data_IF_566269706252
#
_entry.id   IF_566269706252
#
_cell.length_a   1.000
_cell.length_b   1.000
_cell.length_c   1.000
_cell.angle_alpha   90.00
_cell.angle_beta   90.00
_cell.angle_gamma   90.00
#
_symmetry.space_group_name_H-M   'P 1'
#
loop_
_entity.id
_entity.type
_entity.pdbx_description
1 polymer ?
#
# COMPACT_ATOMS: atom_id res chain seq x y z
N UNK A 1 -22.63 17.91 -0.37
CA UNK A 1 -22.41 16.75 -0.77
C UNK A 1 -20.83 16.50 -1.48
N UNK A 2 -20.18 15.78 -0.74
CA UNK A 2 -18.56 15.31 -1.00
C UNK A 2 -18.43 14.29 -2.03
N UNK A 3 -18.20 14.52 -3.30
CA UNK A 3 -18.20 13.74 -4.34
C UNK A 3 -16.65 12.67 -3.15
N UNK A 4 -16.73 11.32 -3.26
CA UNK A 4 -15.83 9.81 -3.49
C UNK A 4 -15.45 9.82 -4.36
N UNK A 5 -13.82 9.46 -4.40
CA UNK A 5 -13.58 8.45 -5.47
C UNK A 5 -12.96 7.12 -4.63
N UNK A 6 -12.68 5.81 -5.10
CA UNK A 6 -12.46 5.07 -4.25
C UNK A 6 -11.40 4.37 -5.74
N UNK A 7 -10.49 4.05 -5.12
CA UNK A 7 -9.08 3.46 -5.92
C UNK A 7 -8.87 2.02 -5.21
N UNK A 8 -8.65 1.08 -6.10
CA UNK A 8 -8.58 -0.69 -5.57
C UNK A 8 -7.36 -1.01 -6.00
N UNK A 9 -6.08 -1.15 -5.67
CA UNK A 9 -5.18 -1.47 -6.55
C UNK A 9 -4.74 -2.79 -5.47
N UNK A 10 -4.27 -3.81 -6.46
CA UNK A 10 -3.18 -5.21 -6.13
C UNK A 10 -1.54 -4.78 -6.69
N UNK A 11 -0.64 -5.13 -5.37
CA UNK A 11 0.44 -4.83 -6.11
C UNK A 11 1.22 -6.05 -5.42
N UNK A 12 1.89 -6.18 -6.04
CA UNK A 12 3.34 -7.92 -5.23
C UNK A 12 4.27 -7.27 -4.19
N UNK A 13 3.89 -7.88 -2.92
CA UNK A 13 4.89 -7.08 -2.15
C UNK A 13 5.27 -8.52 -1.83
N UNK A 14 6.86 -8.56 -1.35
CA UNK A 14 7.71 -9.62 -0.83
C UNK A 14 8.02 -9.14 0.84
N UNK A 15 8.57 -10.01 1.48
CA UNK A 15 8.93 -9.83 2.91
C UNK A 15 10.20 -10.36 3.24
N UNK A 16 11.26 -10.34 3.55
CA UNK A 16 12.22 -10.80 3.95
C UNK A 16 13.07 -10.76 5.52
N UNK A 17 13.61 -11.51 6.10
CA UNK A 17 13.94 -11.84 7.50
C UNK A 17 15.58 -10.91 7.37
N UNK A 18 16.06 -10.11 8.20
CA UNK A 18 17.50 -9.43 8.28
C UNK A 18 17.68 -9.77 9.70
N UNK A 19 19.49 -9.57 10.20
CA UNK A 19 19.34 -9.95 10.94
C UNK A 19 18.68 -9.35 12.28
N UNK A 20 18.03 -7.75 11.97
CA UNK A 20 17.45 -6.92 12.99
C UNK A 20 16.23 -7.01 12.64
N UNK A 21 15.11 -7.84 12.33
CA UNK A 21 13.60 -7.86 11.66
C UNK A 21 13.45 -8.08 10.81
N UNK A 22 12.57 -7.29 9.54
CA UNK A 22 11.62 -7.73 8.71
C UNK A 22 11.93 -6.70 7.53
N UNK A 23 11.99 -6.74 6.83
CA UNK A 23 11.73 -5.73 5.62
C UNK A 23 11.13 -6.08 4.28
N UNK A 24 9.87 -5.06 3.97
CA UNK A 24 8.80 -5.50 2.98
C UNK A 24 8.98 -4.45 1.65
N UNK A 25 8.98 -5.13 0.83
CA UNK A 25 9.13 -4.09 -0.31
C UNK A 25 8.22 -4.55 -1.67
N UNK A 26 7.95 -3.20 -2.51
CA UNK A 26 7.15 -3.64 -3.59
C UNK A 26 8.24 -2.88 -4.98
N UNK A 27 8.47 -3.94 -5.21
CA UNK A 27 9.76 -3.51 -6.51
C UNK A 27 8.85 -2.51 -7.43
N UNK A 28 8.02 -2.75 -7.71
CA UNK A 28 7.22 -1.94 -9.20
C UNK A 28 7.26 -0.97 -9.02
N UNK A 29 6.91 -0.51 -7.36
CA UNK A 29 6.66 1.42 -7.40
C UNK A 29 7.90 1.46 -6.58
N UNK A 30 8.88 0.84 -6.39
CA UNK A 30 10.32 1.59 -5.89
C UNK A 30 9.67 1.52 -4.09
N UNK A 31 9.05 0.74 -3.52
CA UNK A 31 8.55 1.74 -2.17
C UNK A 31 9.20 0.34 -1.39
N UNK A 32 10.44 0.64 0.14
CA UNK A 32 10.40 -0.17 1.02
C UNK A 32 9.57 0.24 2.07
N UNK A 33 9.52 -1.05 3.05
CA UNK A 33 9.26 -0.20 4.46
C UNK A 33 9.88 -1.75 5.46
N UNK A 34 9.73 -1.53 6.61
CA UNK A 34 10.93 -2.61 7.61
C UNK A 34 9.36 -2.43 8.68
N UNK A 35 9.70 -3.44 9.71
CA UNK A 35 9.29 -3.85 10.85
C UNK A 35 10.05 -4.81 12.13
N UNK A 36 9.53 -5.03 13.13
CA UNK A 36 10.53 -5.92 13.71
C UNK A 36 9.81 -7.02 13.95
N UNK A 37 8.81 -7.49 13.24
CA UNK A 37 8.37 -8.43 13.00
C UNK A 37 7.30 -8.89 11.47
N UNK A 38 7.47 -9.77 11.32
CA UNK A 38 6.83 -9.98 9.86
C UNK A 38 5.71 -9.01 9.25
N UNK A 39 4.61 -9.47 10.46
CA UNK A 39 2.99 -8.95 10.10
C UNK A 39 3.38 -7.27 10.45
N UNK A 40 4.11 -6.62 11.50
CA UNK A 40 4.79 -5.21 11.38
C UNK A 40 5.30 -4.41 9.96
N UNK A 41 6.37 -5.60 9.61
CA UNK A 41 6.63 -4.67 8.44
C UNK A 41 5.40 -4.91 7.01
N UNK A 42 4.95 -5.84 7.02
CA UNK A 42 3.78 -5.89 5.89
C UNK A 42 2.64 -5.13 6.19
N UNK A 43 2.23 -4.43 8.00
CA UNK A 43 1.52 -3.14 7.85
C UNK A 43 1.69 -2.42 7.53
N UNK A 44 3.08 -1.84 7.75
CA UNK A 44 4.21 -0.35 7.19
C UNK A 44 4.46 -0.32 5.97
N UNK A 45 4.44 -1.67 5.28
CA UNK A 45 4.70 -1.57 3.71
C UNK A 45 3.20 -1.07 2.76
N UNK A 46 2.24 -1.57 3.21
CA UNK A 46 0.80 -0.95 2.65
C UNK A 46 0.83 -0.04 3.29
N UNK A 47 0.44 1.06 4.86
CA UNK A 47 0.81 1.85 4.86
C UNK A 47 1.70 3.39 3.79
N UNK A 48 2.95 2.63 3.61
CA UNK A 48 3.74 3.68 2.84
C UNK A 48 3.16 3.53 1.11
N UNK A 49 2.42 2.74 0.78
CA UNK A 49 2.02 2.21 -0.51
C UNK A 49 0.55 3.41 -0.60
N UNK A 50 -0.12 3.37 0.24
CA UNK A 50 -1.03 3.79 0.48
C UNK A 50 -0.74 5.42 0.32
N UNK A 51 -0.08 6.13 1.07
CA UNK A 51 0.39 7.18 1.38
C UNK A 51 1.16 7.89 -0.08
N UNK A 52 1.85 6.74 -0.31
CA UNK A 52 2.69 7.03 -2.07
C UNK A 52 1.64 7.25 -2.57
N UNK A 53 0.62 6.45 -3.21
CA UNK A 53 -0.35 6.94 -3.97
C UNK A 53 -1.32 7.43 -4.01
N UNK A 54 -1.89 8.13 -2.71
CA UNK A 54 -2.19 9.44 -2.32
C UNK A 54 -1.97 10.67 -2.48
N UNK A 55 -0.73 10.53 -1.96
CA UNK A 55 -0.10 11.60 -2.58
C UNK A 55 0.27 11.95 -4.19
N UNK A 56 0.34 10.63 -4.66
CA UNK A 56 0.45 11.07 -6.21
C UNK A 56 -0.83 11.22 -6.79
N UNK A 57 -1.92 11.27 -6.47
CA UNK A 57 -3.27 11.25 -6.96
C UNK A 57 -3.63 12.99 -6.55
N UNK A 58 -3.06 13.46 -5.46
CA UNK A 58 -2.94 14.46 -4.76
C UNK A 58 -2.35 15.53 -6.02
N UNK A 59 -0.93 15.66 -5.91
CA UNK A 59 -0.38 15.92 -6.67
C UNK A 59 -0.84 16.36 -8.29
N UNK A 60 -1.53 15.55 -8.56
CA UNK A 60 -2.06 15.01 -10.42
C UNK A 60 -0.96 14.26 -10.63
N UNK A 61 -0.03 13.40 -10.21
CA UNK A 61 1.19 13.02 -11.06
C UNK A 61 0.86 11.51 -10.88
N UNK A 62 -0.60 10.74 -10.44
CA UNK A 62 -0.62 9.50 -10.30
C UNK A 62 -1.08 8.73 -11.69
N UNK A 63 -1.04 8.85 -12.70
CA UNK A 63 -1.08 8.40 -14.39
C UNK A 63 0.60 8.43 -14.44
N UNK A 64 1.57 9.30 -14.62
CA UNK A 64 2.64 9.34 -15.08
C UNK A 64 3.44 8.79 -14.72
N UNK A 65 3.36 8.66 -13.06
CA UNK A 65 4.31 7.99 -11.98
C UNK A 65 3.44 6.22 -12.66
N UNK A 66 2.62 5.79 -12.70
CA UNK A 66 2.16 4.55 -12.84
C UNK A 66 2.83 3.94 -14.00
N UNK A 67 2.84 4.99 -15.14
CA UNK A 67 2.87 4.87 -16.69
C UNK A 67 4.78 4.05 -16.62
N UNK A 68 5.43 5.19 -16.12
CA UNK A 68 7.03 5.36 -15.73
C UNK A 68 7.39 4.10 -14.85
N UNK A 69 6.12 3.77 -14.02
CA UNK A 69 6.70 2.15 -13.73
C UNK A 69 6.18 0.91 -14.17
N UNK A 70 5.77 0.89 -15.42
CA UNK A 70 5.38 0.10 -16.21
C UNK A 70 4.06 -0.10 -16.60
N UNK A 71 2.70 0.19 -15.61
CA UNK A 71 1.85 -0.14 -15.83
C UNK A 71 1.41 0.60 -17.19
N UNK A 72 0.44 -0.22 -17.37
CA UNK A 72 -0.57 -0.09 -19.10
C UNK A 72 -2.47 0.47 -18.43
N UNK A 73 -2.77 1.41 -18.39
CA UNK A 73 -4.56 1.32 -18.75
C UNK A 73 -4.71 0.40 -19.73
N UNK A 74 -5.43 -0.61 -19.10
CA UNK A 74 -6.06 -1.37 -20.02
C UNK A 74 -7.39 -1.53 -20.02
N UNK A 75 -8.92 -1.09 -21.04
CA UNK A 75 -9.58 -1.16 -20.92
C UNK A 75 -10.20 -2.55 -20.82
N UNK A 76 -10.01 -3.41 -20.59
CA UNK A 76 -10.69 -4.60 -19.64
C UNK A 76 -10.56 -5.40 -18.84
N UNK A 77 -11.50 -5.46 -17.83
CA UNK A 77 -11.41 -5.72 -16.73
C UNK A 77 -10.73 -7.26 -16.84
N UNK A 78 -9.56 -7.24 -16.32
CA UNK A 78 -8.98 -8.66 -15.98
C UNK A 78 -9.37 -9.05 -14.42
N UNK A 79 -9.32 -10.44 -14.06
CA UNK A 79 -9.50 -10.86 -13.02
C UNK A 79 -8.32 -10.82 -12.60
N UNK A 80 -8.03 -10.35 -11.57
CA UNK A 80 -7.18 -9.77 -10.50
C UNK A 80 -6.56 -11.22 -9.80
N UNK A 81 -5.54 -11.79 -10.12
CA UNK A 81 -5.24 -12.97 -9.67
C UNK A 81 -5.67 -13.22 -8.12
N UNK A 82 -5.73 -14.59 -7.77
CA UNK A 82 -6.01 -14.29 -6.43
C UNK A 82 -4.73 -15.37 -5.77
N UNK A 83 -3.86 -14.43 -5.65
CA UNK A 83 -2.43 -15.02 -5.09
C UNK A 83 -2.15 -14.26 -4.05
N UNK A 84 -1.35 -15.39 -3.11
CA UNK A 84 -0.90 -14.37 -1.41
C UNK A 84 0.32 -13.62 -1.70
N UNK A 85 0.52 -13.39 -2.70
CA UNK A 85 1.67 -12.45 -3.17
C UNK A 85 1.17 -11.07 -3.35
N UNK A 86 0.20 -10.90 -3.48
CA UNK A 86 -0.44 -9.57 -3.49
C UNK A 86 -1.47 -9.35 -2.58
N UNK A 87 -1.37 -7.69 -2.20
CA UNK A 87 -1.71 -7.15 -0.73
C UNK A 87 -2.92 -6.49 -1.62
N UNK A 88 -3.90 -6.48 -0.90
CA UNK A 88 -4.91 -5.54 -1.00
C UNK A 88 -5.03 -4.44 -0.28
N UNK A 89 -4.80 -2.99 -1.03
CA UNK A 89 -4.45 -1.73 -0.15
C UNK A 89 -5.89 -1.38 0.26
N UNK A 90 -6.14 -0.54 1.54
CA UNK A 90 -7.73 -0.69 1.60
C UNK A 90 -7.74 0.42 1.55
N UNK A 91 -9.21 1.42 1.18
CA UNK A 91 -9.41 2.15 0.93
C UNK A 91 -8.70 3.33 1.56
N UNK A 92 -8.17 4.29 0.20
CA UNK A 92 -7.22 5.14 0.63
C UNK A 92 -8.46 6.57 1.18
N UNK A 93 -9.63 6.45 1.06
CA UNK A 93 -10.33 7.76 1.78
C UNK A 93 -10.17 7.70 3.29
N UNK A 94 -9.95 6.40 4.05
CA UNK A 94 -10.22 6.76 5.59
C UNK A 94 -8.83 6.82 6.28
N UNK A 95 -9.44 7.70 6.99
CA UNK A 95 -8.17 8.03 8.36
C UNK A 95 -7.94 6.80 9.26
N UNK A 96 -7.11 6.58 9.39
CA UNK A 96 -6.32 5.49 10.27
C UNK A 96 -6.93 5.89 11.72
N UNK A 97 -8.17 5.61 12.28
CA UNK A 97 -8.50 5.58 13.57
C UNK A 97 -8.14 4.78 14.12
N UNK A 98 -7.18 3.72 14.05
CA UNK A 98 -6.89 2.78 14.55
C UNK A 98 -5.76 2.67 15.88
N UNK A 99 -5.46 3.48 16.28
CA UNK A 99 -4.08 3.67 17.35
C UNK A 99 -3.97 4.66 18.43
N UNK A 100 -5.27 5.05 19.08
CA UNK A 100 -5.75 5.67 20.31
C UNK A 100 -6.31 4.84 21.53
N UNK A 101 -5.90 3.74 21.78
CA UNK A 101 -6.60 2.75 23.09
C UNK A 101 -5.38 2.31 23.81
N UNK A 102 -4.49 3.56 24.31
CA UNK A 102 -3.83 2.82 25.55
C UNK A 102 -5.11 3.19 26.63
N UNK A 103 -5.52 2.42 27.09
CA UNK A 103 -5.82 2.71 28.54
C UNK A 103 -5.30 2.75 29.35
N UNK A 104 -4.77 3.72 30.16
CA UNK A 104 -3.95 4.01 31.34
C UNK A 104 -5.26 2.79 32.28
N UNK A 105 -4.87 2.01 32.91
CA UNK A 105 -5.21 1.75 34.42
C UNK A 105 -4.05 2.05 34.78
N UNK A 106 -4.55 2.99 36.16
CA UNK A 106 -4.31 2.59 37.18
C UNK A 106 -4.92 2.10 38.27
#
# INVERSE_FOLDING_TARGET
MANKVEIKIKLPVSTKKKAKGFISYCSVLDVYSQGSTEKEAKKNIMEALKLFLISCFERGTLDAVLKECGFKAVRKTMKLPDDQRFVTVPDLTQPMTGLLSLTVQQ
#
